data_IF_276491981934
#
_entry.id   IF_276491981934
#
_cell.length_a   1.000
_cell.length_b   1.000
_cell.length_c   1.000
_cell.angle_alpha   90.00
_cell.angle_beta   90.00
_cell.angle_gamma   90.00
#
_symmetry.space_group_name_H-M   'P 1'
#
loop_
_entity.id
_entity.type
_entity.pdbx_description
1 polymer ?
#
# COMPACT_ATOMS: atom_id res chain seq x y z
N UNK A 1 -24.01 -15.99 -80.74
CA UNK A 1 -23.72 -16.46 -79.40
C UNK A 1 -22.99 -16.01 -78.37
N UNK A 2 -22.92 -15.49 -77.72
CA UNK A 2 -21.83 -14.59 -77.02
C UNK A 2 -22.29 -14.60 -75.40
N UNK A 3 -21.44 -15.32 -74.11
CA UNK A 3 -21.45 -15.52 -72.86
C UNK A 3 -21.23 -14.45 -72.87
N UNK A 4 -22.29 -13.08 -71.63
CA UNK A 4 -21.49 -12.88 -70.95
C UNK A 4 -21.32 -13.41 -69.36
N UNK A 5 -20.13 -13.37 -69.11
CA UNK A 5 -19.87 -13.76 -67.29
C UNK A 5 -19.93 -12.57 -66.47
N UNK A 6 -20.85 -12.59 -65.95
CA UNK A 6 -21.22 -12.08 -64.46
C UNK A 6 -20.08 -12.22 -63.60
N UNK A 7 -19.26 -11.18 -63.37
CA UNK A 7 -18.16 -11.60 -61.93
C UNK A 7 -19.11 -10.58 -60.82
N UNK A 8 -19.64 -11.92 -60.12
CA UNK A 8 -20.17 -11.51 -58.58
C UNK A 8 -19.18 -11.37 -58.21
N UNK A 9 -18.49 -9.74 -57.58
CA UNK A 9 -17.96 -9.73 -56.52
C UNK A 9 -18.83 -9.18 -55.71
N UNK A 10 -18.42 -10.23 -54.76
CA UNK A 10 -19.21 -9.97 -52.65
C UNK A 10 -18.75 -8.86 -52.57
N UNK A 11 -18.63 -7.85 -52.25
CA UNK A 11 -18.06 -7.18 -51.27
C UNK A 11 -18.80 -7.25 -49.91
N UNK A 12 -18.15 -8.54 -49.10
CA UNK A 12 -18.34 -8.40 -47.83
C UNK A 12 -17.61 -7.29 -47.13
N UNK A 13 -19.05 -6.75 -46.53
CA UNK A 13 -19.28 -5.66 -46.09
C UNK A 13 -18.54 -6.13 -44.40
N UNK A 14 -17.23 -5.80 -44.42
CA UNK A 14 -16.53 -5.84 -43.05
C UNK A 14 -16.89 -4.63 -42.44
N UNK A 15 -17.90 -4.78 -41.53
CA UNK A 15 -18.45 -3.65 -39.98
C UNK A 15 -17.60 -3.14 -39.62
N UNK A 16 -17.30 -1.94 -39.58
CA UNK A 16 -16.14 -1.56 -39.40
C UNK A 16 -16.69 -1.48 -37.86
N UNK A 17 -16.32 -2.50 -37.11
CA UNK A 17 -16.70 -2.39 -35.33
C UNK A 17 -15.29 -1.43 -34.67
N UNK A 18 -15.50 -0.54 -34.43
CA UNK A 18 -14.83 0.73 -34.06
C UNK A 18 -14.16 -0.38 -32.80
N UNK A 19 -13.03 -0.11 -32.77
CA UNK A 19 -12.12 -0.87 -31.62
C UNK A 19 -12.14 -0.30 -30.78
N UNK A 20 -12.12 -0.88 -29.35
CA UNK A 20 -11.87 -0.57 -28.12
C UNK A 20 -11.46 0.02 -27.78
N UNK A 21 -10.83 1.09 -26.77
CA UNK A 21 -10.01 1.37 -25.97
C UNK A 21 -9.74 0.51 -24.80
N UNK A 22 -8.36 0.14 -24.63
CA UNK A 22 -8.09 -0.61 -23.90
C UNK A 22 -7.62 -0.35 -22.16
N UNK A 23 -8.11 -1.13 -21.73
CA UNK A 23 -7.94 -0.85 -20.19
C UNK A 23 -6.02 -0.75 -19.84
N UNK A 24 -5.33 0.08 -19.27
CA UNK A 24 -4.40 -0.20 -18.39
C UNK A 24 -4.20 -1.24 -16.97
N UNK A 25 -3.64 -2.84 -17.24
CA UNK A 25 -3.81 -3.60 -16.29
C UNK A 25 -2.25 -3.25 -15.62
N UNK A 26 -2.35 -3.67 -14.08
CA UNK A 26 -1.29 -3.56 -13.40
C UNK A 26 -1.43 -4.39 -11.89
N UNK A 27 -0.80 -4.64 -11.02
CA UNK A 27 -0.34 -5.34 -10.05
C UNK A 27 0.61 -4.55 -9.06
N UNK A 28 -0.41 -4.71 -8.07
CA UNK A 28 0.77 -3.96 -6.61
C UNK A 28 1.64 -4.88 -6.69
N UNK A 29 3.13 -4.37 -5.82
CA UNK A 29 3.94 -4.87 -6.03
C UNK A 29 4.72 -4.58 -4.58
N UNK A 30 5.35 -5.65 -4.38
CA UNK A 30 6.37 -5.78 -2.56
C UNK A 30 7.20 -6.14 -2.96
N UNK A 31 8.73 -5.87 -2.41
CA UNK A 31 10.09 -5.31 -2.79
C UNK A 31 10.94 -5.14 -1.23
N UNK A 32 11.76 -6.07 -0.91
CA UNK A 32 12.99 -5.97 -0.29
C UNK A 32 13.39 -4.24 -0.59
N UNK A 33 13.37 -3.64 0.59
CA UNK A 33 14.47 -2.23 -0.02
C UNK A 33 15.93 -2.55 -0.84
N UNK A 34 16.54 -3.40 0.24
CA UNK A 34 18.01 -3.88 0.28
C UNK A 34 19.72 -3.09 0.44
N UNK A 35 20.03 -3.29 0.56
CA UNK A 35 21.58 -2.52 1.25
C UNK A 35 22.30 -1.35 -0.25
N UNK A 36 21.59 -1.01 -1.36
CA UNK A 36 22.06 -0.28 -2.32
C UNK A 36 21.01 -0.13 -3.30
N UNK A 37 21.04 1.13 -3.46
CA UNK A 37 20.41 1.88 -4.63
C UNK A 37 20.62 0.43 -5.84
N UNK A 38 19.27 0.58 -6.69
CA UNK A 38 18.68 -0.67 -7.65
C UNK A 38 17.30 -0.13 -8.06
N UNK A 39 17.69 -0.36 -9.93
CA UNK A 39 16.53 0.12 -10.52
C UNK A 39 15.46 -1.75 -9.90
N UNK A 40 14.36 -1.09 -10.12
CA UNK A 40 13.37 -1.74 -10.08
C UNK A 40 12.38 -1.93 -11.60
N UNK A 41 11.95 -2.98 -11.74
CA UNK A 41 11.39 -3.11 -12.98
C UNK A 41 10.14 -3.05 -12.70
N UNK A 42 8.32 -2.23 -13.47
CA UNK A 42 7.02 -2.38 -12.44
C UNK A 42 6.71 -2.75 -14.05
N UNK A 43 5.88 -3.84 -14.17
CA UNK A 43 5.07 -4.52 -15.18
C UNK A 43 4.00 -3.71 -15.45
N UNK A 44 3.33 -3.46 -16.49
CA UNK A 44 1.95 -3.08 -16.80
C UNK A 44 2.04 -3.47 -18.12
N UNK A 45 0.82 -3.99 -18.71
CA UNK A 45 -0.16 -4.20 -19.52
C UNK A 45 -1.23 -3.99 -19.87
N UNK A 46 -1.65 -3.45 -21.04
CA UNK A 46 -3.55 -3.24 -21.92
C UNK A 46 -4.09 -4.85 -21.93
N UNK A 47 -5.24 -4.92 -21.48
CA UNK A 47 -6.24 -5.91 -21.54
C UNK A 47 -6.16 -6.76 -23.04
N UNK A 48 -6.30 -5.40 -24.02
CA UNK A 48 -5.59 -5.66 -25.08
C UNK A 48 -4.78 -5.33 -25.81
N UNK A 49 -4.47 -5.54 -27.18
CA UNK A 49 -3.35 -5.10 -27.93
C UNK A 49 -3.66 -3.66 -28.07
N UNK A 50 -3.35 -2.41 -28.45
CA UNK A 50 -3.36 -1.06 -28.64
C UNK A 50 -3.56 -0.85 -30.14
N UNK A 51 -5.45 -0.83 -30.14
CA UNK A 51 -5.88 -0.63 -31.85
C UNK A 51 -5.13 0.30 -32.33
N UNK A 52 -4.66 1.47 -31.71
CA UNK A 52 -4.06 2.48 -32.37
C UNK A 52 -2.91 3.09 -31.06
N UNK A 53 -1.93 3.95 -31.63
CA UNK A 53 -1.08 4.27 -31.08
C UNK A 53 -1.93 5.20 -29.67
N UNK A 54 -1.12 4.73 -28.42
CA UNK A 54 -1.59 5.21 -27.28
C UNK A 54 -0.76 5.54 -26.08
N UNK A 55 -1.02 5.89 -25.34
CA UNK A 55 0.16 6.77 -24.35
C UNK A 55 -0.47 7.37 -22.88
N UNK A 56 0.06 7.43 -21.88
CA UNK A 56 -0.07 7.49 -20.29
C UNK A 56 1.07 8.50 -19.89
N UNK A 57 1.42 9.22 -19.06
CA UNK A 57 2.33 9.80 -18.09
C UNK A 57 2.27 9.04 -16.95
N UNK A 58 3.71 8.55 -16.27
CA UNK A 58 4.29 8.08 -14.74
C UNK A 58 4.59 9.08 -14.40
N UNK A 59 4.46 9.07 -13.28
CA UNK A 59 5.15 9.59 -11.64
C UNK A 59 5.10 8.91 -10.54
N UNK A 60 6.38 8.68 -10.18
CA UNK A 60 6.42 8.16 -8.48
C UNK A 60 5.93 9.39 -7.87
N UNK A 61 5.21 8.58 -6.54
CA UNK A 61 4.53 10.01 -5.70
C UNK A 61 4.73 9.04 -4.41
N UNK A 62 5.54 9.45 -3.30
CA UNK A 62 5.75 8.78 -2.20
C UNK A 62 4.66 8.96 -1.32
N UNK A 63 4.14 7.81 -0.48
CA UNK A 63 3.06 8.36 0.26
C UNK A 63 3.65 7.89 1.69
N UNK A 64 4.34 6.94 2.58
CA UNK A 64 5.13 7.06 3.80
C UNK A 64 6.61 6.89 3.58
N UNK A 65 6.95 6.50 2.45
CA UNK A 65 7.98 6.67 1.75
C UNK A 65 8.33 8.11 1.18
N UNK A 66 9.29 8.68 1.11
CA UNK A 66 9.79 10.05 1.33
C UNK A 66 10.99 9.93 -0.37
N UNK A 67 10.19 10.64 -0.90
CA UNK A 67 10.86 11.27 -2.63
C UNK A 67 12.38 11.75 -2.56
N UNK A 68 13.68 11.33 -2.63
CA UNK A 68 14.82 11.46 -2.76
C UNK A 68 15.86 10.88 -1.60
N UNK A 69 15.18 10.40 -0.24
CA UNK A 69 15.63 9.27 0.49
C UNK A 69 15.19 7.78 -0.33
N UNK A 70 14.59 7.67 -0.37
CA UNK A 70 13.60 5.82 -0.30
C UNK A 70 13.85 5.74 -1.70
N UNK A 71 13.34 6.44 -2.64
CA UNK A 71 13.67 6.53 -4.36
C UNK A 71 14.20 7.35 -5.04
N UNK A 72 14.70 7.63 -6.29
CA UNK A 72 14.78 8.65 -7.30
C UNK A 72 13.71 8.72 -7.75
N UNK A 73 13.29 10.57 -7.42
CA UNK A 73 11.97 11.00 -8.32
C UNK A 73 11.79 10.84 -10.12
N UNK A 74 10.46 10.19 -10.70
CA UNK A 74 10.75 10.22 -12.09
C UNK A 74 9.40 10.60 -12.42
N UNK A 75 9.42 10.83 -13.76
CA UNK A 75 8.54 11.10 -14.76
C UNK A 75 8.69 11.06 -16.19
N UNK A 76 7.84 10.26 -16.80
CA UNK A 76 8.53 9.23 -17.86
C UNK A 76 6.42 9.50 -18.71
N UNK A 77 6.80 8.96 -20.00
CA UNK A 77 5.63 9.10 -20.82
C UNK A 77 5.76 7.43 -21.17
N UNK A 78 4.96 6.36 -20.59
CA UNK A 78 4.73 5.24 -21.83
C UNK A 78 3.83 5.14 -23.22
N UNK A 79 4.52 4.61 -24.05
CA UNK A 79 3.80 4.70 -24.82
C UNK A 79 3.65 3.23 -25.71
N UNK A 80 2.28 2.81 -26.31
CA UNK A 80 1.98 1.57 -27.02
C UNK A 80 1.92 1.92 -28.76
N UNK A 81 2.33 1.71 -29.61
CA UNK A 81 2.19 1.19 -30.55
C UNK A 81 1.25 0.77 -31.03
N UNK A 82 0.42 0.30 -32.22
CA UNK A 82 -0.59 -0.47 -32.75
C UNK A 82 -0.39 -1.72 -32.31
N UNK A 83 -1.10 -2.86 -31.65
CA UNK A 83 -0.63 -4.20 -31.49
C UNK A 83 0.13 -4.61 -30.94
N UNK A 84 0.75 -3.34 -29.92
CA UNK A 84 1.41 -3.25 -29.04
C UNK A 84 0.99 -3.62 -27.44
N UNK A 85 1.20 -4.13 -26.34
CA UNK A 85 0.35 -4.66 -25.13
C UNK A 85 0.88 -4.10 -23.97
N UNK A 86 2.39 -4.71 -24.01
CA UNK A 86 3.25 -4.61 -22.37
C UNK A 86 4.23 -3.64 -22.21
N UNK A 87 4.02 -2.78 -21.36
CA UNK A 87 5.18 -1.78 -20.93
C UNK A 87 5.42 -1.62 -19.96
N UNK A 88 6.76 -1.42 -19.56
CA UNK A 88 7.66 -1.24 -17.98
C UNK A 88 7.91 0.06 -17.72
N UNK A 89 7.33 0.45 -15.91
CA UNK A 89 7.78 1.65 -15.69
C UNK A 89 9.09 0.82 -14.71
N UNK A 90 10.36 2.24 -15.02
CA UNK A 90 11.36 1.65 -14.58
C UNK A 90 12.39 2.82 -13.52
N UNK A 91 12.32 2.62 -12.31
CA UNK A 91 12.78 3.49 -11.53
C UNK A 91 14.05 2.85 -10.52
N UNK A 92 14.38 3.95 -9.70
CA UNK A 92 15.50 3.35 -9.13
C UNK A 92 14.83 3.54 -7.36
N UNK A 93 15.06 2.13 -6.81
CA UNK A 93 14.71 2.32 -5.42
C UNK A 93 16.12 2.54 -4.91
N UNK A 94 16.29 3.42 -3.54
CA UNK A 94 17.21 3.91 -2.70
C UNK A 94 17.13 2.88 -1.47
N UNK A 95 18.35 2.20 -1.28
CA UNK A 95 17.91 1.50 -0.02
C UNK A 95 19.51 1.51 0.38
N UNK A 96 19.74 0.81 2.15
CA UNK A 96 20.64 1.08 3.10
C UNK A 96 20.35 0.15 3.81
N UNK A 97 21.33 0.26 5.01
CA UNK A 97 21.73 -0.62 5.81
C UNK A 97 21.03 -0.09 7.47
N UNK A 98 20.22 1.01 7.23
CA UNK A 98 19.89 1.19 8.83
C UNK A 98 18.93 0.89 8.59
N UNK A 99 17.74 0.43 10.01
CA UNK A 99 16.11 -0.18 9.68
C UNK A 99 15.54 0.98 9.50
N UNK A 100 14.17 0.56 9.32
CA UNK A 100 13.46 1.43 8.45
C UNK A 100 12.27 0.62 9.17
N UNK A 101 10.61 1.34 8.77
CA UNK A 101 9.79 0.54 8.62
C UNK A 101 8.98 0.28 7.30
N UNK A 102 8.30 -0.55 7.28
CA UNK A 102 7.80 -1.19 5.74
C UNK A 102 7.10 0.57 5.49
N UNK A 103 7.41 0.48 3.86
CA UNK A 103 7.23 1.61 3.40
C UNK A 103 6.44 1.75 2.16
N UNK A 104 5.96 2.61 1.72
CA UNK A 104 4.95 2.56 0.22
C UNK A 104 5.21 3.81 -0.90
N UNK A 105 5.15 4.11 -1.82
CA UNK A 105 4.80 4.78 -2.49
C UNK A 105 3.83 4.46 -3.86
N UNK A 106 3.20 4.93 -4.59
CA UNK A 106 2.29 4.91 -5.61
C UNK A 106 3.43 5.54 -7.37
N UNK A 107 3.31 4.15 -8.19
CA UNK A 107 3.15 4.26 -9.38
C UNK A 107 1.96 5.20 -10.09
N UNK A 108 2.16 6.31 -10.69
CA UNK A 108 0.71 6.87 -10.67
C UNK A 108 0.84 6.97 -12.07
N UNK A 109 -0.38 7.49 -12.89
CA UNK A 109 -0.35 7.60 -14.41
C UNK A 109 -1.72 8.48 -14.56
N UNK A 110 -1.55 9.22 -15.48
CA UNK A 110 -2.04 10.47 -16.08
C UNK A 110 -2.02 11.20 -17.36
N UNK A 111 -2.99 12.11 -18.04
CA UNK A 111 -3.00 11.97 -19.14
C UNK A 111 -3.25 10.66 -20.50
N UNK A 112 -4.00 9.97 -20.14
CA UNK A 112 -3.80 8.70 -21.32
C UNK A 112 -4.54 9.25 -22.17
N UNK A 113 -4.34 8.92 -23.44
CA UNK A 113 -4.78 8.98 -24.89
C UNK A 113 -4.74 7.55 -25.22
N UNK A 114 -6.00 6.78 -25.26
CA UNK A 114 -6.40 6.11 -26.19
C UNK A 114 -5.96 4.82 -25.28
N UNK A 115 -5.99 5.29 -24.14
CA UNK A 115 -6.29 4.01 -22.74
C UNK A 115 -7.52 4.88 -21.89
N UNK A 116 -8.04 3.16 -21.17
CA UNK A 116 -8.63 3.74 -19.77
C UNK A 116 -8.10 3.43 -18.75
N UNK A 117 -8.27 4.07 -17.58
CA UNK A 117 -7.48 4.42 -16.38
C UNK A 117 -8.44 3.96 -15.20
N UNK A 118 -8.83 2.94 -14.87
CA UNK A 118 -9.85 2.69 -13.72
C UNK A 118 -9.33 2.36 -12.64
N UNK A 119 -8.11 2.25 -12.51
CA UNK A 119 -6.98 2.38 -11.47
C UNK A 119 -5.84 3.31 -12.17
N UNK A 120 -5.94 4.75 -11.45
CA UNK A 120 -4.92 5.66 -11.67
C UNK A 120 -3.54 5.47 -11.01
N UNK A 121 -3.25 4.46 -10.05
CA UNK A 121 -1.85 4.08 -9.93
C UNK A 121 -1.98 3.05 -8.98
N UNK A 122 -0.65 1.51 -8.57
CA UNK A 122 -0.92 1.02 -8.32
C UNK A 122 0.50 0.91 -6.82
N UNK A 123 0.25 0.21 -6.18
CA UNK A 123 0.58 0.63 -5.04
C UNK A 123 2.16 -0.63 -5.23
N UNK A 124 3.46 0.42 -4.63
CA UNK A 124 4.23 -0.31 -4.31
C UNK A 124 5.28 -0.67 -2.77
N UNK A 125 5.50 -1.60 -1.98
CA UNK A 125 5.95 -1.51 -0.70
C UNK A 125 7.12 -1.66 -0.98
N UNK A 126 8.02 -1.20 0.03
CA UNK A 126 9.41 -1.41 0.38
C UNK A 126 9.41 -1.83 1.45
N UNK A 127 9.75 -3.20 1.72
CA UNK A 127 9.85 -4.20 3.01
C UNK A 127 10.97 -3.83 3.25
N UNK A 128 11.15 -3.52 4.71
CA UNK A 128 12.06 -3.24 5.33
C UNK A 128 13.36 -5.00 5.40
N UNK A 129 14.53 -4.90 4.81
CA UNK A 129 15.38 -5.58 5.28
C UNK A 129 16.11 -6.10 6.23
N UNK A 130 16.45 -4.71 6.61
CA UNK A 130 17.20 -4.20 7.80
C UNK A 130 17.18 -5.13 8.99
N UNK A 131 18.12 -5.00 10.22
CA UNK A 131 18.09 -5.73 11.60
C UNK A 131 17.30 -3.62 12.41
N UNK A 132 16.60 -5.07 13.17
CA UNK A 132 16.27 -3.35 13.95
C UNK A 132 17.59 -3.70 15.14
N UNK A 133 18.65 -2.72 14.87
CA UNK A 133 19.14 -2.20 15.82
C UNK A 133 19.08 -1.46 16.72
N UNK A 134 17.96 -0.92 17.60
CA UNK A 134 17.42 -0.56 18.70
C UNK A 134 17.42 -1.73 20.06
N UNK A 135 18.19 -1.18 21.20
CA UNK A 135 18.35 -1.72 22.32
C UNK A 135 16.34 -1.81 22.54
N UNK A 136 15.30 -2.30 22.40
CA UNK A 136 14.49 -2.52 23.23
C UNK A 136 14.42 -2.68 24.74
N UNK A 137 14.82 -1.55 25.55
CA UNK A 137 14.87 -1.39 26.77
C UNK A 137 13.91 -1.04 27.38
N UNK A 138 12.66 -1.05 26.64
CA UNK A 138 11.13 0.07 27.60
C UNK A 138 11.54 1.48 27.74
N UNK A 139 10.63 1.91 28.15
CA UNK A 139 11.07 3.01 28.71
C UNK A 139 11.05 2.97 30.42
N UNK A 140 12.70 2.86 31.19
CA UNK A 140 12.60 3.08 32.28
C UNK A 140 11.92 4.53 32.79
N UNK A 141 10.96 4.32 33.62
CA UNK A 141 10.37 5.16 34.50
C UNK A 141 11.05 5.49 35.31
N UNK A 142 11.66 6.82 35.97
CA UNK A 142 12.78 7.09 36.83
C UNK A 142 12.00 6.74 37.82
N UNK A 143 12.56 5.93 39.10
CA UNK A 143 11.65 6.05 40.57
C UNK A 143 12.05 6.65 41.32
N UNK A 144 12.65 7.91 40.79
CA UNK A 144 12.61 9.51 41.59
C UNK A 144 12.92 10.51 41.06
N UNK A 145 12.67 11.86 40.86
CA UNK A 145 12.59 13.07 40.46
C UNK A 145 13.27 14.32 42.17
N UNK A 146 14.43 14.71 41.62
CA UNK A 146 14.40 15.70 42.40
C UNK A 146 13.34 16.92 42.56
N UNK A 147 13.02 16.94 44.15
CA UNK A 147 12.23 17.61 44.40
C UNK A 147 10.36 17.44 44.38
N UNK A 148 10.43 16.24 44.10
CA UNK A 148 9.87 15.19 44.42
C UNK A 148 9.23 14.39 45.50
N UNK A 149 8.38 13.86 45.75
CA UNK A 149 7.94 12.77 46.82
C UNK A 149 6.86 12.13 45.96
N UNK A 150 7.32 10.73 45.79
CA UNK A 150 6.30 9.73 45.94
C UNK A 150 5.48 9.39 46.57
N UNK A 151 4.18 9.68 46.05
CA UNK A 151 2.62 9.70 46.68
C UNK A 151 2.26 8.36 46.59
N UNK A 152 2.46 7.77 45.12
CA UNK A 152 1.49 6.13 45.79
C UNK A 152 2.08 6.04 43.65
N UNK A 153 2.38 4.56 44.03
CA UNK A 153 3.32 3.50 42.79
C UNK A 153 1.90 1.94 43.31
N UNK A 154 2.03 1.37 42.91
CA UNK A 154 1.43 -0.15 42.11
C UNK A 154 2.58 -0.94 41.31
N UNK A 155 3.12 -2.04 42.05
CA UNK A 155 4.15 -3.04 41.30
C UNK A 155 3.25 -3.99 41.20
N UNK A 156 1.90 -4.13 41.33
CA UNK A 156 1.11 -5.24 40.71
C UNK A 156 1.72 -6.88 41.59
N UNK A 157 2.63 -6.93 42.29
CA UNK A 157 2.87 -7.98 43.12
C UNK A 157 1.86 -8.57 43.55
N UNK A 158 0.57 -8.42 43.45
CA UNK A 158 -0.59 -9.47 44.33
C UNK A 158 -0.98 -10.40 43.05
N UNK A 159 -1.99 -10.91 43.56
CA UNK A 159 -2.42 -12.29 42.97
C UNK A 159 -3.68 -12.34 42.39
N UNK A 160 -4.35 -11.02 43.13
CA UNK A 160 -5.69 -10.34 42.32
C UNK A 160 -5.61 -8.90 42.74
N UNK A 161 -6.81 -8.50 42.09
CA UNK A 161 -7.20 -7.08 41.63
C UNK A 161 -7.19 -6.33 43.13
N UNK A 162 -5.84 -5.32 43.64
CA UNK A 162 -6.02 -4.62 45.12
C UNK A 162 -7.56 -3.73 44.94
N UNK A 163 -8.35 -4.07 45.75
CA UNK A 163 -9.83 -3.10 45.49
C UNK A 163 -9.88 -1.87 45.93
N UNK A 164 -8.48 -1.97 46.97
CA UNK A 164 -8.11 -0.59 47.44
C UNK A 164 -7.54 0.65 46.57
N UNK A 165 -7.18 -0.02 45.54
CA UNK A 165 -6.59 0.94 44.99
C UNK A 165 -7.16 1.33 43.29
N UNK A 166 -7.82 0.14 43.01
CA UNK A 166 -8.25 0.10 41.78
C UNK A 166 -9.68 -0.74 41.99
N UNK A 167 -10.64 -0.41 40.81
CA UNK A 167 -12.23 -0.61 40.79
C UNK A 167 -12.26 -0.88 39.40
N UNK A 168 -13.69 -1.78 39.61
CA UNK A 168 -14.28 -2.16 38.21
C UNK A 168 -15.04 -0.86 37.66
N UNK A 169 -14.95 -0.74 36.37
CA UNK A 169 -15.54 0.05 35.36
C UNK A 169 -16.81 -1.11 35.10
N UNK A 170 -17.96 -0.61 35.55
CA UNK A 170 -19.35 -1.49 34.99
C UNK A 170 -20.11 -0.28 34.75
N UNK A 171 -20.92 -0.48 33.48
CA UNK A 171 -21.71 -0.04 32.85
C UNK A 171 -21.83 -0.20 31.62
N UNK A 172 -22.94 0.55 30.40
CA UNK A 172 -23.75 0.30 29.45
C UNK A 172 -24.14 1.47 28.29
N UNK A 173 -25.09 0.64 27.53
CA UNK A 173 -25.24 2.20 27.02
C UNK A 173 -24.47 3.44 26.13
N UNK A 174 -23.66 3.39 25.72
CA UNK A 174 -22.54 4.11 24.98
C UNK A 174 -21.65 5.09 26.06
N UNK A 175 -21.39 4.36 27.25
CA UNK A 175 -20.52 5.18 28.31
C UNK A 175 -19.37 6.06 27.62
N UNK A 176 -19.11 7.31 27.43
CA UNK A 176 -17.79 7.60 27.40
C UNK A 176 -17.87 8.02 25.71
N UNK A 177 -17.97 7.40 24.62
CA UNK A 177 -17.44 6.57 23.46
C UNK A 177 -18.53 6.13 22.66
N UNK A 178 -19.75 6.11 23.26
CA UNK A 178 -21.28 6.33 22.51
C UNK A 178 -21.15 4.55 21.81
N UNK A 179 -20.56 3.68 22.49
CA UNK A 179 -20.58 2.44 21.94
C UNK A 179 -21.89 1.19 22.74
N UNK A 180 -22.43 0.70 22.14
CA UNK A 180 -23.16 -0.33 22.61
C UNK A 180 -22.84 -1.42 23.30
N UNK A 181 -21.39 -1.58 24.22
CA UNK A 181 -20.60 -2.00 25.06
C UNK A 181 -21.31 -2.37 26.65
N UNK A 182 -21.34 -3.16 27.21
CA UNK A 182 -21.45 -3.60 28.84
C UNK A 182 -20.63 -4.28 29.45
N UNK A 183 -20.24 -3.58 30.24
CA UNK A 183 -18.61 -3.21 30.83
C UNK A 183 -19.40 -4.74 32.38
N UNK A 184 -19.03 -5.66 32.36
CA UNK A 184 -19.58 -6.47 33.83
C UNK A 184 -18.31 -6.76 34.72
N UNK A 185 -18.38 -6.51 35.86
CA UNK A 185 -18.06 -7.08 36.89
C UNK A 185 -17.98 -8.53 36.70
N UNK A 186 -17.51 -9.73 35.89
CA UNK A 186 -17.39 -10.57 35.94
C UNK A 186 -15.60 -11.27 36.48
N UNK A 187 -15.67 -11.98 37.31
CA UNK A 187 -14.13 -12.05 38.04
C UNK A 187 -13.43 -12.56 36.56
N UNK A 188 -13.94 -13.21 35.65
CA UNK A 188 -13.10 -13.71 34.73
C UNK A 188 -12.52 -12.61 34.07
N UNK A 189 -12.84 -11.18 34.23
CA UNK A 189 -12.50 -10.40 33.21
C UNK A 189 -11.36 -9.58 33.75
N UNK A 190 -10.92 -10.14 34.76
CA UNK A 190 -9.62 -9.92 35.58
C UNK A 190 -8.70 -10.87 35.95
N UNK A 191 -7.45 -11.13 35.32
CA UNK A 191 -6.53 -12.27 35.28
C UNK A 191 -5.13 -11.32 35.40
N UNK A 192 -4.09 -12.12 36.26
CA UNK A 192 -3.15 -11.93 36.87
C UNK A 192 -2.41 -13.34 35.99
N UNK A 193 -1.56 -12.64 35.10
CA UNK A 193 -0.29 -13.62 33.89
C UNK A 193 0.66 -13.45 33.67
N UNK A 194 1.81 -14.18 33.98
CA UNK A 194 2.90 -14.60 33.96
C UNK A 194 3.98 -13.34 35.49
N UNK A 195 3.26 -13.12 36.34
CA UNK A 195 3.65 -12.52 37.15
C UNK A 195 3.63 -10.96 37.38
N UNK A 196 2.93 -10.77 36.58
CA UNK A 196 2.00 -9.30 36.43
C UNK A 196 0.57 -9.54 36.63
#
# INVERSE_FOLDING_TARGET
>A
MRNLLLWSTALTLMSCRTAEVPVLVGEDLRIAEGDADREVVFPVHLDAPAPRAASIKVELVGQTSTSGEDFVPMSSTLSWSKGEQDAEVRFTVKGDTDYEDDETLWVAFSQPSEVLLPNPFYTVTLENDDPYSGNDSGYVTPTSYPGYALVWNEEFDGTSLNSAHWNYETGGHGWGNNELQNYRNDPSNIRVENGE
#
